data_IF_136393814690
#
_entry.id   IF_136393814690
#
_cell.length_a   1.000
_cell.length_b   1.000
_cell.length_c   1.000
_cell.angle_alpha   90.00
_cell.angle_beta   90.00
_cell.angle_gamma   90.00
#
_symmetry.space_group_name_H-M   'P 1'
#
loop_
_entity.id
_entity.type
_entity.pdbx_description
1 polymer ?
#
# COMPACT_ATOMS: atom_id res chain seq x y z
N UNK A 1 -41.67 -45.84 -19.97
CA UNK A 1 -42.11 -44.63 -19.64
C UNK A 1 -41.87 -45.01 -17.86
N UNK A 2 -40.59 -42.94 -18.08
CA UNK A 2 -40.37 -42.87 -17.04
C UNK A 2 -40.94 -42.15 -15.92
N UNK A 3 -41.44 -41.75 -14.59
CA UNK A 3 -42.19 -41.56 -13.95
C UNK A 3 -42.00 -39.86 -14.10
N UNK A 4 -43.08 -38.88 -14.01
CA UNK A 4 -42.51 -37.73 -14.42
C UNK A 4 -42.00 -36.96 -12.79
N UNK A 5 -42.27 -37.33 -12.21
CA UNK A 5 -41.47 -37.08 -10.38
C UNK A 5 -39.68 -37.17 -10.65
N UNK A 6 -39.20 -37.79 -11.76
CA UNK A 6 -37.90 -38.27 -11.45
C UNK A 6 -37.34 -37.03 -12.69
N UNK A 7 -37.47 -36.57 -13.44
CA UNK A 7 -37.52 -35.39 -14.06
C UNK A 7 -37.47 -33.91 -13.73
N UNK A 8 -38.47 -34.26 -13.15
CA UNK A 8 -38.45 -32.01 -11.92
C UNK A 8 -37.68 -32.58 -11.16
N UNK A 9 -37.02 -33.30 -10.47
CA UNK A 9 -35.76 -34.09 -9.30
C UNK A 9 -34.18 -33.27 -10.21
N UNK A 10 -34.49 -34.20 -11.27
CA UNK A 10 -33.13 -34.22 -11.85
C UNK A 10 -33.17 -32.31 -12.69
N UNK A 11 -33.87 -31.85 -12.99
CA UNK A 11 -33.83 -30.36 -13.52
C UNK A 11 -33.73 -29.54 -12.45
N UNK A 12 -34.02 -29.69 -11.54
CA UNK A 12 -34.00 -29.13 -10.18
C UNK A 12 -32.14 -28.80 -9.67
N UNK A 13 -32.03 -29.78 -9.91
CA UNK A 13 -30.12 -30.64 -9.28
C UNK A 13 -29.67 -29.97 -10.05
N UNK A 14 -29.91 -30.02 -11.52
CA UNK A 14 -29.01 -29.03 -12.52
C UNK A 14 -28.91 -27.86 -12.57
N UNK A 15 -30.08 -27.20 -11.97
CA UNK A 15 -30.01 -25.99 -11.79
C UNK A 15 -29.45 -25.35 -10.90
N UNK A 16 -29.39 -26.27 -9.96
CA UNK A 16 -28.80 -25.82 -8.56
C UNK A 16 -27.08 -26.28 -8.91
N UNK A 17 -26.59 -26.93 -10.03
CA UNK A 17 -25.20 -26.86 -9.91
C UNK A 17 -24.92 -26.02 -10.76
N UNK A 18 -25.22 -25.44 -11.98
CA UNK A 18 -25.24 -23.71 -13.07
C UNK A 18 -25.33 -22.64 -11.93
N UNK A 19 -26.10 -22.70 -11.17
CA UNK A 19 -25.83 -21.89 -10.29
C UNK A 19 -24.18 -21.43 -9.41
N UNK A 20 -24.41 -22.62 -8.68
CA UNK A 20 -23.13 -22.60 -8.18
C UNK A 20 -21.63 -22.46 -8.66
N UNK A 21 -21.65 -22.71 -10.22
CA UNK A 21 -20.67 -22.41 -11.09
C UNK A 21 -20.52 -21.22 -11.76
N UNK A 22 -21.17 -20.10 -11.65
CA UNK A 22 -21.47 -18.85 -12.11
C UNK A 22 -20.25 -18.01 -10.87
N UNK A 23 -20.71 -18.02 -9.88
CA UNK A 23 -19.90 -17.63 -8.26
C UNK A 23 -18.16 -17.80 -8.84
N UNK A 24 -17.76 -19.10 -9.27
CA UNK A 24 -17.02 -19.53 -8.75
C UNK A 24 -15.65 -18.89 -9.99
N UNK A 25 -16.39 -18.22 -11.14
CA UNK A 25 -15.66 -17.82 -12.40
C UNK A 25 -14.81 -16.36 -11.94
N UNK A 26 -15.77 -15.18 -10.95
CA UNK A 26 -15.49 -14.10 -11.09
C UNK A 26 -14.27 -13.71 -9.79
N UNK A 27 -13.80 -14.76 -8.68
CA UNK A 27 -12.74 -15.02 -7.87
C UNK A 27 -11.60 -15.23 -8.37
N UNK A 28 -11.70 -15.91 -9.27
CA UNK A 28 -10.44 -16.65 -10.68
C UNK A 28 -9.71 -15.19 -10.94
N UNK A 29 -10.61 -14.84 -11.95
CA UNK A 29 -10.23 -13.53 -12.77
C UNK A 29 -9.64 -12.44 -11.72
N UNK A 30 -9.83 -11.94 -10.51
CA UNK A 30 -9.07 -11.08 -9.43
C UNK A 30 -8.26 -11.39 -8.91
N UNK A 31 -7.73 -12.73 -8.56
CA UNK A 31 -6.77 -13.71 -7.98
C UNK A 31 -5.75 -13.82 -9.21
N UNK A 32 -5.93 -13.54 -10.20
CA UNK A 32 -5.32 -13.56 -11.33
C UNK A 32 -4.64 -12.27 -11.53
N UNK A 33 -4.78 -11.15 -11.71
CA UNK A 33 -4.81 -9.93 -11.68
C UNK A 33 -3.86 -9.54 -10.71
N UNK A 34 -4.56 -9.97 -9.26
CA UNK A 34 -2.87 -9.67 -8.03
C UNK A 34 -1.92 -10.45 -8.55
N UNK A 35 -1.71 -11.19 -8.86
CA UNK A 35 -0.63 -12.33 -9.01
C UNK A 35 0.37 -11.28 -10.20
N UNK A 36 0.20 -10.67 -10.53
CA UNK A 36 0.96 -10.13 -11.72
C UNK A 36 1.88 -8.87 -10.88
N UNK A 37 3.23 -9.53 -11.58
CA UNK A 37 4.18 -8.19 -10.93
C UNK A 37 4.11 -7.07 -11.09
N UNK A 38 3.79 -6.45 -12.11
CA UNK A 38 4.13 -5.54 -12.53
C UNK A 38 2.65 -4.14 -12.65
N UNK A 39 1.43 -4.67 -12.11
CA UNK A 39 -0.05 -4.51 -12.49
C UNK A 39 0.23 -2.86 -12.13
N UNK A 40 0.71 -2.72 -10.73
CA UNK A 40 0.25 -1.53 -10.24
C UNK A 40 1.72 0.02 -10.74
N UNK A 41 2.67 -1.01 -11.66
CA UNK A 41 3.67 -0.01 -11.75
C UNK A 41 3.27 0.98 -13.15
N UNK A 42 3.13 2.35 -13.06
CA UNK A 42 2.62 3.16 -13.91
C UNK A 42 3.64 2.78 -15.67
N UNK A 43 2.89 2.46 -16.36
CA UNK A 43 3.39 2.34 -17.70
C UNK A 43 4.15 3.53 -18.34
N UNK A 44 4.19 4.70 -18.13
CA UNK A 44 5.14 5.78 -18.20
C UNK A 44 5.58 5.96 -16.28
N UNK A 45 6.73 6.32 -16.36
CA UNK A 45 7.31 6.72 -14.81
C UNK A 45 7.33 8.63 -15.50
N UNK A 46 6.60 9.14 -14.17
CA UNK A 46 6.53 10.73 -14.52
C UNK A 46 7.67 10.95 -13.67
N UNK A 47 9.07 11.09 -14.41
CA UNK A 47 10.18 11.42 -14.45
C UNK A 47 10.32 13.26 -14.49
N UNK A 48 10.50 13.36 -13.53
CA UNK A 48 10.25 15.12 -13.22
C UNK A 48 11.73 15.57 -13.43
N UNK A 49 12.18 15.73 -14.57
CA UNK A 49 13.67 15.72 -15.00
C UNK A 49 13.91 17.03 -15.01
N UNK A 50 12.60 18.20 -14.85
CA UNK A 50 13.06 19.50 -14.39
C UNK A 50 13.27 19.80 -13.34
N UNK A 51 13.64 18.98 -12.29
CA UNK A 51 13.74 18.79 -10.85
C UNK A 51 14.93 17.59 -10.45
N UNK A 52 15.76 17.25 -11.86
CA UNK A 52 16.84 16.78 -11.33
C UNK A 52 18.12 17.52 -10.31
N UNK A 53 18.24 16.68 -9.23
CA UNK A 53 18.81 17.79 -8.09
C UNK A 53 18.62 18.58 -7.25
N UNK A 54 17.16 18.87 -7.03
CA UNK A 54 16.83 19.55 -5.70
C UNK A 54 18.11 19.19 -4.42
N UNK A 55 18.17 19.73 -4.07
CA UNK A 55 19.52 19.95 -2.48
C UNK A 55 18.25 19.87 -2.11
N UNK A 56 18.62 18.91 -0.84
CA UNK A 56 17.58 19.42 0.54
C UNK A 56 18.32 20.33 1.42
N UNK A 57 19.51 20.78 0.99
CA UNK A 57 20.00 22.39 2.05
C UNK A 57 20.17 23.25 1.07
N UNK A 58 19.51 23.31 -0.10
CA UNK A 58 19.08 24.58 -0.71
C UNK A 58 18.59 26.11 -0.38
N UNK A 59 19.64 27.17 -0.18
CA UNK A 59 19.04 28.22 0.28
C UNK A 59 17.80 28.66 -0.13
N UNK A 60 16.71 28.84 1.13
CA UNK A 60 15.36 29.80 0.70
C UNK A 60 16.18 31.07 -0.01
N UNK A 61 15.55 31.59 -0.81
CA UNK A 61 15.53 33.03 -0.82
C UNK A 61 15.09 34.38 0.26
N UNK A 62 16.28 35.13 0.18
CA UNK A 62 15.65 36.17 1.30
C UNK A 62 15.07 36.97 0.22
N UNK A 63 13.51 36.91 -0.02
CA UNK A 63 13.06 38.20 -0.30
C UNK A 63 11.63 38.50 0.61
N UNK A 64 12.13 39.67 1.05
CA UNK A 64 11.54 40.13 2.28
C UNK A 64 10.08 40.20 1.72
N UNK A 65 9.37 40.46 0.85
CA UNK A 65 7.95 40.71 0.12
C UNK A 65 7.62 39.29 0.00
N UNK A 66 8.07 38.26 0.21
CA UNK A 66 8.03 36.72 0.00
C UNK A 66 8.10 36.28 1.65
N UNK A 67 8.75 36.54 2.15
CA UNK A 67 8.78 35.87 3.32
C UNK A 67 7.59 36.67 4.51
N UNK A 68 7.34 37.59 3.92
CA UNK A 68 5.59 38.65 4.63
C UNK A 68 4.64 37.62 4.11
N UNK A 69 4.69 36.90 3.19
CA UNK A 69 3.40 36.31 2.87
C UNK A 69 3.14 34.99 2.84
N UNK A 70 4.27 34.02 2.81
CA UNK A 70 4.77 32.61 3.12
C UNK A 70 5.40 32.48 4.23
N UNK A 71 4.94 30.94 4.61
CA UNK A 71 5.88 30.61 5.60
C UNK A 71 7.24 30.14 5.14
N UNK A 72 8.09 29.65 5.74
CA UNK A 72 9.36 28.84 5.13
C UNK A 72 9.27 27.54 4.80
N UNK A 73 8.14 26.91 4.95
CA UNK A 73 6.96 25.86 4.66
C UNK A 73 6.22 25.91 3.00
N UNK A 74 6.09 26.66 3.13
CA UNK A 74 5.23 27.19 1.72
C UNK A 74 6.18 27.36 1.15
N UNK A 75 7.58 28.38 1.07
CA UNK A 75 8.66 28.62 0.26
C UNK A 75 9.40 27.38 -0.26
N UNK A 76 9.11 26.27 0.78
CA UNK A 76 10.39 24.98 0.42
C UNK A 76 8.93 24.22 -0.47
N UNK A 77 7.87 24.51 -0.08
CA UNK A 77 7.10 23.30 -0.86
C UNK A 77 7.11 24.35 -2.67
N UNK A 78 6.88 25.87 -2.80
CA UNK A 78 7.12 26.39 -3.80
C UNK A 78 8.55 25.56 -4.51
N UNK A 79 9.88 25.78 -3.91
CA UNK A 79 11.09 25.09 -4.09
C UNK A 79 10.57 24.09 -5.18
N UNK A 80 10.09 22.85 -3.81
CA UNK A 80 9.42 21.45 -4.36
C UNK A 80 8.92 21.31 -5.70
N UNK A 81 7.98 22.15 -6.11
CA UNK A 81 7.39 22.60 -6.97
C UNK A 81 7.59 23.23 -8.11
N UNK A 82 9.08 23.70 -7.83
CA UNK A 82 9.75 24.34 -9.17
C UNK A 82 9.12 26.15 -9.64
N UNK A 83 8.08 25.97 -8.61
CA UNK A 83 7.83 27.47 -8.68
C UNK A 83 8.56 28.51 -7.86
N UNK A 84 9.40 28.41 -7.17
CA UNK A 84 10.05 29.20 -6.56
C UNK A 84 10.52 30.55 -7.20
N UNK A 85 11.50 30.28 -8.46
CA UNK A 85 11.73 31.06 -9.53
C UNK A 85 11.20 32.01 -9.63
N UNK A 86 9.55 31.19 -10.56
CA UNK A 86 9.15 32.54 -10.92
C UNK A 86 7.69 33.26 -10.10
N UNK A 87 7.61 32.83 -8.84
CA UNK A 87 7.49 33.51 -7.84
C UNK A 87 7.47 35.00 -7.52
N UNK A 88 9.29 34.48 -6.92
CA UNK A 88 10.25 35.71 -7.00
C UNK A 88 10.55 36.56 -7.93
N UNK A 89 10.44 36.35 -8.93
CA UNK A 89 9.90 37.12 -10.62
C UNK A 89 8.55 37.91 -11.06
N UNK A 90 7.70 37.15 -9.90
CA UNK A 90 6.48 37.93 -9.94
C UNK A 90 6.15 39.06 -9.15
N UNK A 91 7.24 38.69 -7.82
CA UNK A 91 7.21 39.42 -6.72
C UNK A 91 8.23 40.63 -7.16
N UNK A 92 8.79 40.87 -8.17
CA UNK A 92 9.80 41.74 -8.29
C UNK A 92 8.98 42.48 -9.40
N UNK A 93 7.86 41.98 -9.97
CA UNK A 93 7.57 42.97 -10.89
C UNK A 93 6.96 44.26 -10.37
N UNK A 94 7.30 45.69 -11.10
CA UNK A 94 7.03 46.75 -10.12
C UNK A 94 5.73 47.71 -11.26
N UNK A 95 4.66 47.90 -10.20
CA UNK A 95 3.52 48.47 -10.57
C UNK A 95 3.62 49.63 -13.03
N UNK A 96 3.54 49.32 -13.36
CA UNK A 96 3.62 50.37 -14.66
C UNK A 96 4.68 50.27 -15.35
N UNK A 97 6.14 49.78 -15.00
CA UNK A 97 6.99 49.14 -15.95
C UNK A 97 6.74 47.99 -16.22
N UNK A 98 6.01 46.64 -15.74
CA UNK A 98 6.30 45.63 -16.45
C UNK A 98 4.41 45.37 -16.99
N UNK A 99 4.78 44.75 -17.98
CA UNK A 99 3.88 44.21 -19.14
C UNK A 99 2.68 43.15 -18.51
N UNK A 100 1.45 43.58 -18.56
CA UNK A 100 0.72 42.63 -18.39
C UNK A 100 0.57 40.96 -18.79
N UNK A 101 1.09 41.39 -20.09
CA UNK A 101 1.72 39.88 -20.21
C UNK A 101 2.39 38.98 -20.03
N UNK A 102 3.89 40.12 -19.65
CA UNK A 102 4.82 39.24 -18.62
C UNK A 102 4.20 38.64 -17.68
N UNK A 103 3.58 39.32 -16.90
CA UNK A 103 2.73 38.68 -15.38
C UNK A 103 1.93 37.88 -15.69
N UNK A 104 0.99 37.83 -16.72
CA UNK A 104 0.30 36.65 -17.14
C UNK A 104 1.04 35.34 -17.30
N UNK A 105 2.05 35.56 -17.86
CA UNK A 105 2.84 34.24 -18.46
C UNK A 105 3.40 33.43 -17.28
N UNK A 106 4.36 34.44 -16.08
CA UNK A 106 4.64 33.69 -14.81
C UNK A 106 3.54 32.87 -14.12
N UNK A 107 2.18 33.73 -14.01
CA UNK A 107 0.91 32.87 -13.53
C UNK A 107 0.48 32.09 -14.35
N UNK A 108 1.14 31.86 -15.31
CA UNK A 108 0.41 30.11 -16.17
C UNK A 108 1.58 29.13 -15.93
N UNK A 109 3.12 29.90 -15.73
CA UNK A 109 3.75 28.94 -15.38
C UNK A 109 4.07 28.29 -14.04
N UNK A 110 3.43 29.34 -13.25
CA UNK A 110 3.54 28.56 -12.10
C UNK A 110 1.97 27.87 -11.18
N UNK A 111 1.40 27.84 -12.68
CA UNK A 111 -0.32 27.23 -12.68
C UNK A 111 0.13 25.46 -13.16
N UNK A 112 0.89 25.77 -14.11
CA UNK A 112 0.97 24.31 -14.60
C UNK A 112 2.63 23.64 -14.16
N UNK A 113 3.44 24.37 -13.36
CA UNK A 113 4.11 23.60 -12.36
C UNK A 113 3.51 23.27 -11.22
N UNK A 114 2.37 23.69 -11.12
CA UNK A 114 1.82 23.09 -9.27
C UNK A 114 0.75 21.95 -9.93
N UNK A 115 0.50 22.33 -11.30
CA UNK A 115 -0.36 21.07 -11.69
C UNK A 115 0.42 20.06 -12.12
N UNK A 116 1.58 19.73 -12.37
CA UNK A 116 2.46 18.99 -12.54
C UNK A 116 2.87 18.08 -11.17
N UNK A 117 2.94 19.50 -10.22
CA UNK A 117 3.30 18.39 -8.90
C UNK A 117 2.12 17.83 -7.99
N UNK A 118 0.82 18.33 -8.39
CA UNK A 118 0.04 17.87 -7.72
C UNK A 118 -0.36 16.42 -8.51
N UNK A 119 -0.29 16.72 -9.83
CA UNK A 119 -0.23 15.09 -10.60
C UNK A 119 0.39 13.91 -9.83
N UNK A 120 1.93 14.66 -9.89
CA UNK A 120 2.67 13.57 -9.15
C UNK A 120 2.42 13.23 -8.14
N UNK A 121 1.90 13.76 -7.11
CA UNK A 121 1.74 13.68 -5.32
C UNK A 121 0.18 12.64 -6.01
N UNK A 122 -1.03 12.73 -6.80
CA UNK A 122 -1.95 12.04 -7.12
C UNK A 122 -1.39 10.58 -7.16
N UNK A 123 -0.52 10.35 -8.78
CA UNK A 123 0.24 9.20 -8.96
C UNK A 123 0.74 8.65 -8.43
N UNK A 124 1.55 9.14 -7.79
CA UNK A 124 2.38 8.38 -6.27
C UNK A 124 1.51 7.81 -5.55
N UNK A 125 0.66 8.65 -5.00
CA UNK A 125 -0.68 7.93 -4.08
C UNK A 125 -1.42 6.70 -4.80
N UNK A 126 -1.92 6.57 -5.71
CA UNK A 126 -2.47 5.89 -6.68
C UNK A 126 -1.57 4.25 -6.75
N UNK A 127 -0.41 4.50 -7.06
CA UNK A 127 0.84 3.62 -6.84
C UNK A 127 0.64 2.85 -5.61
N UNK A 128 1.09 3.70 -4.69
CA UNK A 128 0.96 2.75 -3.33
C UNK A 128 -0.49 2.24 -2.81
N UNK A 129 -1.71 2.75 -3.24
CA UNK A 129 -2.42 2.11 -2.85
C UNK A 129 -3.03 1.12 -3.33
N UNK A 130 -2.87 1.16 -5.19
CA UNK A 130 -3.07 0.05 -5.76
C UNK A 130 -1.90 -1.20 -5.21
N UNK A 131 -0.74 -1.06 -5.05
CA UNK A 131 0.20 -1.75 -4.29
C UNK A 131 0.00 -2.55 -3.08
N UNK A 132 -0.53 -1.65 -2.26
CA UNK A 132 -1.49 -1.90 -0.80
C UNK A 132 -2.73 -2.88 -0.95
N UNK A 133 -3.23 -2.30 -2.24
CA UNK A 133 -4.59 -3.51 -2.22
C UNK A 133 -4.12 -4.47 -2.91
N UNK A 134 -3.26 -4.61 -3.98
CA UNK A 134 -2.66 -5.78 -4.80
C UNK A 134 -2.29 -6.60 -3.41
N UNK A 135 -1.44 -6.04 -2.54
CA UNK A 135 -0.71 -7.43 -1.66
C UNK A 135 -2.05 -7.55 0.06
N UNK A 136 -3.05 -6.50 -0.02
CA UNK A 136 -4.33 -7.07 0.94
C UNK A 136 -5.04 -8.43 0.08
N UNK A 137 -5.34 -8.12 -1.51
CA UNK A 137 -5.96 -9.51 -2.01
C UNK A 137 -5.13 -10.80 -2.01
N UNK A 138 -3.39 -10.05 -2.04
CA UNK A 138 -2.56 -11.82 -1.73
C UNK A 138 -3.34 -12.28 -0.40
N UNK A 139 -3.06 -11.17 0.63
CA UNK A 139 -3.48 -11.56 2.13
C UNK A 139 -4.96 -12.33 2.28
N UNK A 140 -5.67 -12.11 1.50
CA UNK A 140 -6.87 -12.23 1.59
C UNK A 140 -7.27 -13.59 0.99
N UNK A 141 -6.19 -14.30 -0.44
CA UNK A 141 -6.19 -15.46 -1.12
C UNK A 141 -5.56 -16.18 0.33
N UNK A 142 -5.05 -16.10 0.46
CA UNK A 142 -3.64 -16.93 1.93
C UNK A 142 -5.06 -17.30 3.06
N UNK A 143 -5.00 -15.66 3.00
CA UNK A 143 -6.12 -16.29 4.57
C UNK A 143 -7.23 -17.29 4.21
N UNK A 144 -7.96 -17.03 2.81
CA UNK A 144 -9.09 -18.03 2.78
C UNK A 144 -8.47 -19.87 1.97
N UNK A 145 -7.60 -20.21 1.99
CA UNK A 145 -6.90 -21.09 1.96
C UNK A 145 -6.03 -21.69 3.39
N UNK A 146 -6.10 -20.69 3.92
CA UNK A 146 -5.65 -21.34 5.78
C UNK A 146 -6.83 -21.61 6.09
N UNK A 147 -7.73 -20.30 5.94
CA UNK A 147 -8.90 -21.06 6.68
C UNK A 147 -9.95 -22.26 6.07
N UNK A 148 -9.62 -23.01 5.14
CA UNK A 148 -9.85 -23.89 4.46
C UNK A 148 -9.84 -25.02 5.01
N UNK A 149 -8.41 -25.15 5.17
CA UNK A 149 -7.43 -25.81 5.39
C UNK A 149 -7.63 -26.13 7.00
N UNK A 150 -7.78 -25.24 7.64
CA UNK A 150 -8.20 -25.28 8.82
C UNK A 150 -9.47 -26.32 9.74
N UNK A 151 -10.17 -25.36 8.93
CA UNK A 151 -11.28 -25.74 8.53
C UNK A 151 -11.84 -27.56 8.06
N UNK A 152 -10.91 -28.36 7.58
CA UNK A 152 -10.83 -29.52 7.05
C UNK A 152 -10.48 -30.10 8.00
N UNK A 153 -8.87 -29.62 8.50
CA UNK A 153 -8.23 -30.41 9.92
C UNK A 153 -9.19 -30.45 10.66
N UNK A 154 -10.02 -29.42 11.45
CA UNK A 154 -10.68 -29.65 12.48
C UNK A 154 -11.95 -30.51 12.26
N UNK A 155 -12.61 -30.59 11.45
CA UNK A 155 -13.47 -31.07 10.82
C UNK A 155 -13.33 -32.44 10.54
N UNK A 156 -11.99 -32.93 10.05
CA UNK A 156 -11.03 -34.05 10.12
C UNK A 156 -11.09 -34.81 11.72
N UNK A 157 -10.77 -34.01 12.45
CA UNK A 157 -10.00 -34.29 13.90
C UNK A 157 -11.69 -34.79 14.62
N UNK A 158 -12.42 -33.94 14.10
CA UNK A 158 -14.28 -34.00 15.13
C UNK A 158 -14.54 -35.68 14.75
N UNK A 159 -14.12 -36.06 13.23
CA UNK A 159 -15.05 -37.42 12.45
C UNK A 159 -14.25 -38.33 12.87
N UNK A 160 -12.46 -38.10 13.15
CA UNK A 160 -11.84 -39.55 13.98
C UNK A 160 -12.33 -39.31 15.03
N UNK A 161 -12.08 -38.17 15.88
CA UNK A 161 -13.02 -38.76 17.09
C UNK A 161 -14.31 -38.96 17.63
N UNK A 162 -15.10 -39.06 16.68
CA UNK A 162 -16.04 -39.71 16.60
C UNK A 162 -16.52 -40.87 16.33
N UNK A 163 -15.71 -41.52 15.32
CA UNK A 163 -15.27 -42.75 14.68
C UNK A 163 -14.33 -43.47 16.07
N UNK A 164 -13.76 -43.24 16.56
CA UNK A 164 -13.33 -43.67 17.52
C UNK A 164 -13.73 -44.09 18.66
N UNK A 165 -14.58 -43.13 18.86
CA UNK A 165 -15.37 -43.32 20.41
C UNK A 165 -16.83 -44.17 19.64
N UNK A 166 -17.10 -44.57 18.39
CA UNK A 166 -18.28 -45.27 18.26
C UNK A 166 -17.82 -46.56 18.12
N UNK A 167 -16.27 -47.04 18.17
CA UNK A 167 -15.55 -48.39 17.62
C UNK A 167 -15.19 -48.66 18.83
N UNK A 168 -15.10 -47.92 20.16
CA UNK A 168 -14.70 -48.08 21.37
C UNK A 168 -16.21 -48.82 22.04
N UNK A 169 -17.15 -48.33 21.56
CA UNK A 169 -18.57 -48.57 22.19
C UNK A 169 -18.89 -49.79 21.87
N UNK A 170 -18.65 -50.26 20.63
CA UNK A 170 -19.34 -51.67 20.14
C UNK A 170 -18.05 -53.04 20.46
N UNK A 171 -17.30 -52.31 20.73
CA UNK A 171 -16.28 -53.33 21.09
C UNK A 171 -16.17 -53.99 22.32
N UNK A 172 -16.13 -55.40 22.72
CA UNK A 172 -16.50 -56.07 23.77
C UNK A 172 -15.01 -56.65 23.80
N UNK A 173 -13.36 -56.10 23.39
CA UNK A 173 -12.54 -56.64 24.06
C UNK A 173 -11.46 -55.32 24.60
N UNK A 174 -11.34 -55.59 25.89
CA UNK A 174 -10.34 -54.96 26.16
C UNK A 174 -9.15 -54.05 25.68
N UNK A 175 -8.08 -54.88 24.77
CA UNK A 175 -6.63 -55.08 24.46
C UNK A 175 -7.46 -54.05 23.16
N UNK A 176 -8.79 -54.44 22.18
CA UNK A 176 -8.98 -53.42 20.87
C UNK A 176 -9.30 -52.43 21.32
N UNK A 177 -10.16 -51.67 22.68
CA UNK A 177 -10.43 -50.71 22.93
C UNK A 177 -8.98 -49.25 23.17
N UNK A 178 -8.22 -50.19 23.70
CA UNK A 178 -6.46 -49.61 24.22
C UNK A 178 -6.40 -49.20 23.09
N UNK A 179 -6.06 -50.10 22.34
CA UNK A 179 -4.94 -49.65 20.62
C UNK A 179 -6.26 -48.81 19.75
N UNK A 180 -7.28 -48.85 20.14
CA UNK A 180 -8.28 -47.52 19.36
C UNK A 180 -8.15 -46.46 19.96
N UNK A 181 -8.42 -46.14 21.09
CA UNK A 181 -8.47 -44.94 22.07
C UNK A 181 -6.45 -44.08 21.81
N UNK A 182 -5.81 -45.39 22.08
CA UNK A 182 -4.48 -44.72 21.80
C UNK A 182 -4.44 -44.05 20.84
N UNK A 183 -4.69 -45.13 19.11
CA UNK A 183 -4.14 -44.78 17.83
C UNK A 183 -5.06 -43.27 17.50
N UNK A 184 -6.66 -43.63 18.30
CA UNK A 184 -7.65 -42.21 17.96
C UNK A 184 -6.85 -40.70 18.33
N UNK A 185 -6.63 -40.95 20.05
CA UNK A 185 -5.62 -39.83 20.45
C UNK A 185 -4.30 -38.97 19.75
N UNK A 186 -3.71 -39.89 19.18
CA UNK A 186 -2.42 -39.80 18.71
C UNK A 186 -2.24 -39.02 17.27
N UNK A 187 -3.87 -40.03 16.40
CA UNK A 187 -4.17 -38.79 15.16
C UNK A 187 -4.92 -37.55 15.14
N UNK A 188 -5.53 -37.57 16.63
CA UNK A 188 -6.13 -36.62 16.57
C UNK A 188 -5.50 -35.48 16.78
N UNK A 189 -4.11 -35.44 18.23
CA UNK A 189 -3.17 -34.68 18.58
C UNK A 189 -2.22 -34.51 17.55
N UNK A 190 -1.98 -35.47 16.61
CA UNK A 190 -0.94 -35.14 15.44
C UNK A 190 -1.55 -33.81 14.55
N UNK A 191 -2.94 -34.35 13.88
CA UNK A 191 -3.96 -33.05 13.04
C UNK A 191 -3.94 -31.89 13.85
N UNK A 192 -4.09 -31.67 15.33
CA UNK A 192 -3.96 -30.48 16.07
C UNK A 192 -2.92 -29.68 15.85
N UNK A 193 -1.31 -30.24 15.78
CA UNK A 193 -0.32 -30.26 16.04
C UNK A 193 -0.13 -29.32 14.79
N UNK A 194 -0.42 -30.41 13.38
CA UNK A 194 -0.04 -30.12 11.88
C UNK A 194 -0.95 -28.74 11.66
N UNK A 195 -2.35 -28.54 12.41
CA UNK A 195 -2.84 -27.12 12.04
C UNK A 195 -1.99 -26.10 12.44
N UNK A 196 -1.75 -26.53 14.01
CA UNK A 196 -0.75 -25.10 14.36
C UNK A 196 0.75 -24.84 13.91
N UNK A 197 1.45 -26.24 13.32
CA UNK A 197 2.83 -25.57 12.92
C UNK A 197 3.03 -25.41 11.01
N UNK A 198 1.93 -25.35 10.43
CA UNK A 198 2.38 -25.39 8.84
C UNK A 198 1.45 -23.90 8.44
N UNK A 199 2.00 -22.87 8.55
CA UNK A 199 0.89 -21.72 7.30
C UNK A 199 1.69 -21.85 6.51
N UNK A 200 0.34 -21.73 5.13
CA UNK A 200 0.67 -21.28 4.21
C UNK A 200 1.73 -19.96 4.04
N UNK A 201 2.40 -20.27 2.83
CA UNK A 201 2.89 -18.84 2.05
C UNK A 201 2.87 -18.84 0.72
N UNK A 202 3.15 -17.94 -0.40
CA UNK A 202 3.33 -17.83 -1.60
C UNK A 202 4.67 -16.78 -1.89
N UNK A 203 5.00 -16.99 -3.24
CA UNK A 203 5.88 -16.21 -3.56
C UNK A 203 5.40 -15.11 -3.84
N UNK A 204 5.68 -13.66 -3.67
CA UNK A 204 5.07 -12.55 -4.22
C UNK A 204 6.68 -11.72 -4.45
N UNK A 205 6.26 -10.98 -5.60
CA UNK A 205 7.11 -10.03 -6.43
C UNK A 205 6.43 -8.49 -6.32
N UNK A 206 7.63 -7.63 -5.83
CA UNK A 206 7.14 -6.28 -6.24
C UNK A 206 8.71 -5.65 -6.67
N UNK A 207 9.06 -5.62 -8.25
CA UNK A 207 10.22 -5.39 -8.73
C UNK A 207 10.84 -3.88 -8.13
N UNK A 208 9.56 -3.13 -8.55
CA UNK A 208 9.46 -1.30 -8.08
C UNK A 208 9.16 -1.21 -6.88
N UNK A 209 9.74 -1.03 -5.99
CA UNK A 209 9.77 -1.18 -3.96
C UNK A 209 9.72 0.65 -3.20
N UNK A 210 8.87 1.00 -3.46
CA UNK A 210 8.16 2.23 -2.93
C UNK A 210 9.16 2.17 -0.90
N UNK A 211 8.99 1.19 -0.34
CA UNK A 211 8.76 0.84 0.94
C UNK A 211 10.58 0.99 1.13
N UNK A 212 11.17 0.50 -0.12
CA UNK A 212 12.92 -0.02 0.38
C UNK A 212 13.72 1.48 0.65
N UNK A 213 13.02 2.49 0.13
CA UNK A 213 13.86 3.73 0.00
C UNK A 213 13.35 4.18 1.27
N UNK A 214 11.99 4.65 1.58
CA UNK A 214 11.91 4.54 2.72
C UNK A 214 12.96 4.07 4.17
N UNK A 215 12.45 2.89 4.03
CA UNK A 215 13.54 2.27 5.27
C UNK A 215 14.89 2.60 5.31
N UNK A 216 15.74 2.62 3.99
CA UNK A 216 16.92 2.77 3.91
C UNK A 216 17.24 4.02 3.79
N UNK A 217 16.58 5.09 3.62
CA UNK A 217 16.59 6.43 3.62
C UNK A 217 17.72 7.29 2.58
N UNK A 218 18.19 6.91 1.72
CA UNK A 218 19.33 7.38 0.85
C UNK A 218 19.36 8.96 0.92
N UNK A 219 19.96 9.21 0.12
CA UNK A 219 20.40 10.93 -0.13
C UNK A 219 19.34 10.69 -1.29
N UNK A 220 19.39 10.03 -2.41
CA UNK A 220 18.29 10.22 -3.43
C UNK A 220 17.95 8.97 -3.73
N UNK A 221 16.66 9.12 -3.70
CA UNK A 221 15.56 8.06 -4.63
C UNK A 221 15.68 7.96 -5.87
N UNK A 222 15.80 6.13 -6.18
CA UNK A 222 15.23 6.08 -7.52
C UNK A 222 13.91 6.17 -7.73
N UNK A 223 13.21 5.41 -6.70
CA UNK A 223 11.78 5.42 -7.00
C UNK A 223 10.89 6.37 -6.78
N UNK A 224 11.23 7.25 -6.24
CA UNK A 224 10.49 8.60 -6.05
C UNK A 224 10.94 9.68 -7.52
N UNK A 225 9.60 10.80 -7.49
CA UNK A 225 9.75 11.75 -7.95
C UNK A 225 10.86 12.64 -6.99
N UNK A 226 11.53 13.69 -7.47
CA UNK A 226 12.68 14.27 -7.03
C UNK A 226 11.74 15.57 -6.18
N UNK A 227 11.06 15.99 -6.71
CA UNK A 227 9.71 16.83 -6.18
C UNK A 227 9.08 16.56 -4.50
N UNK A 228 8.88 15.28 -4.85
CA UNK A 228 8.09 14.32 -3.60
C UNK A 228 9.02 14.04 -2.82
N UNK A 229 10.04 13.28 -3.07
CA UNK A 229 11.31 12.92 -2.09
C UNK A 229 12.19 13.73 -1.40
N UNK A 230 12.28 15.20 -2.17
CA UNK A 230 12.65 16.94 -1.43
C UNK A 230 11.81 16.61 -0.25
N UNK A 231 10.23 16.74 -0.33
CA UNK A 231 9.29 16.77 0.46
C UNK A 231 9.17 15.92 1.67
N UNK A 232 9.32 14.54 1.52
CA UNK A 232 9.70 13.69 2.39
C UNK A 232 10.75 13.56 3.63
N UNK A 233 11.84 14.36 2.39
CA UNK A 233 13.59 14.54 2.89
C UNK A 233 13.16 15.70 4.36
N UNK A 234 12.72 16.33 3.73
CA UNK A 234 12.64 18.05 4.66
C UNK A 234 11.90 17.69 5.99
N UNK A 235 12.64 18.02 6.86
CA UNK A 235 11.88 18.14 8.08
C UNK A 235 10.76 18.65 8.62
N UNK A 236 11.10 20.28 7.97
CA UNK A 236 9.68 21.48 8.06
C UNK A 236 8.37 20.43 7.55
N UNK A 237 8.30 20.14 6.52
CA UNK A 237 7.17 19.03 6.62
C UNK A 237 6.67 18.16 7.73
N UNK A 238 7.16 17.96 8.47
CA UNK A 238 6.52 16.70 10.15
C UNK A 238 6.07 17.80 10.41
N UNK A 239 5.28 17.72 11.48
CA UNK A 239 4.01 18.72 12.36
C UNK A 239 5.43 19.06 13.18
N UNK A 240 6.36 18.00 14.00
CA UNK A 240 7.38 18.81 15.30
C UNK A 240 8.35 19.27 14.30
N UNK A 241 8.53 19.24 13.28
CA UNK A 241 9.68 20.38 12.36
C UNK A 241 11.42 19.30 13.10
N UNK A 242 11.44 17.79 14.18
CA UNK A 242 12.49 17.28 14.19
C UNK A 242 13.30 16.66 13.40
N UNK A 243 11.66 15.85 12.94
CA UNK A 243 12.80 14.63 11.81
C UNK A 243 11.60 14.70 10.12
N UNK A 244 12.60 13.98 9.54
CA UNK A 244 11.77 14.34 8.03
C UNK A 244 10.53 12.79 8.12
N UNK A 245 9.73 13.56 7.23
CA UNK A 245 8.86 12.71 6.95
C UNK A 245 9.01 10.96 7.07
N UNK A 246 9.46 11.10 5.92
CA UNK A 246 10.24 9.28 5.57
C UNK A 246 10.57 8.97 6.98
N UNK A 247 11.24 9.59 8.01
CA UNK A 247 11.91 9.14 9.25
C UNK A 247 11.04 8.71 9.76
N UNK A 248 9.76 9.38 10.13
CA UNK A 248 8.64 9.62 10.75
C UNK A 248 8.04 8.05 10.49
N UNK A 249 8.02 8.15 9.19
CA UNK A 249 7.28 6.94 8.81
C UNK A 249 7.57 5.59 9.47
N UNK A 250 9.36 5.68 9.33
CA UNK A 250 9.81 4.80 9.24
C UNK A 250 9.88 4.70 10.45
N UNK A 251 9.54 5.08 11.58
CA UNK A 251 10.20 4.94 12.96
C UNK A 251 8.37 4.63 13.86
N UNK A 252 7.43 5.00 12.80
CA UNK A 252 6.10 4.30 13.17
C UNK A 252 6.20 2.66 12.83
N UNK A 253 6.53 2.31 11.71
CA UNK A 253 7.00 0.54 11.25
C UNK A 253 7.36 0.02 12.65
N UNK A 254 8.78 0.33 12.78
CA UNK A 254 9.02 0.13 14.31
C UNK A 254 8.50 0.08 15.66
N UNK A 255 7.23 1.35 15.63
CA UNK A 255 6.97 1.18 16.97
C UNK A 255 5.74 0.25 16.83
N UNK A 256 4.93 0.33 15.83
CA UNK A 256 3.62 -0.41 15.30
C UNK A 256 4.25 -2.07 15.78
N UNK A 257 5.44 -2.63 15.38
CA UNK A 257 5.87 -3.73 15.16
C UNK A 257 5.71 -4.60 13.84
N UNK A 258 5.91 -3.81 12.85
CA UNK A 258 5.96 -4.37 11.63
C UNK A 258 6.59 -4.99 10.79
N UNK A 259 7.59 -4.45 11.96
CA UNK A 259 9.80 -4.52 11.20
C UNK A 259 10.29 -4.34 12.74
N UNK A 260 11.38 -5.31 12.82
CA UNK A 260 12.19 -4.75 13.98
C UNK A 260 13.19 -4.04 13.30
N UNK A 261 14.12 -3.06 14.05
CA UNK A 261 15.46 -2.09 13.51
C UNK A 261 16.46 -3.06 13.14
N UNK A 262 16.99 -4.19 13.87
CA UNK A 262 17.73 -4.70 13.84
C UNK A 262 17.40 -6.29 12.61
N UNK A 263 16.47 -6.28 12.72
CA UNK A 263 15.92 -7.48 11.88
C UNK A 263 16.47 -7.34 9.72
N UNK A 264 17.34 -7.41 9.58
CA UNK A 264 17.59 -7.59 8.41
C UNK A 264 16.44 -6.94 6.97
N UNK A 265 16.90 -7.38 5.77
CA UNK A 265 15.99 -7.12 4.84
C UNK A 265 14.76 -7.70 5.24
N UNK A 266 13.84 -7.91 5.72
CA UNK A 266 12.85 -8.48 6.12
C UNK A 266 11.86 -8.06 4.42
N UNK A 267 11.36 -8.69 4.01
CA UNK A 267 11.00 -9.45 2.76
C UNK A 267 10.18 -7.95 2.22
N UNK A 268 9.87 -7.55 2.50
CA UNK A 268 9.16 -5.67 2.72
C UNK A 268 10.43 -4.96 1.80
N UNK A 269 11.52 -5.40 1.42
CA UNK A 269 12.43 -3.93 1.26
C UNK A 269 13.03 -4.71 -0.25
N UNK A 270 13.04 -5.30 -0.33
CA UNK A 270 13.69 -6.48 -1.55
C UNK A 270 13.16 -6.56 -2.69
N UNK A 271 13.06 -7.27 -3.60
CA UNK A 271 12.11 -7.32 -5.00
C UNK A 271 10.97 -8.42 -5.04
N UNK A 272 11.23 -9.02 -3.36
CA UNK A 272 9.85 -9.98 -4.11
C UNK A 272 10.48 -10.90 -2.80
N UNK A 273 9.76 -12.16 -2.51
CA UNK A 273 10.15 -13.18 -1.85
C UNK A 273 8.84 -14.16 -1.29
N UNK A 274 9.34 -14.85 -0.35
CA UNK A 274 8.15 -15.94 0.34
C UNK A 274 7.16 -15.09 1.11
N UNK A 275 6.39 -15.02 1.19
CA UNK A 275 5.47 -14.01 1.90
C UNK A 275 4.32 -14.92 2.71
N UNK A 276 3.94 -14.69 3.92
CA UNK A 276 3.23 -15.32 4.87
C UNK A 276 2.04 -14.50 4.95
N UNK A 277 0.98 -14.24 5.38
CA UNK A 277 -0.32 -13.96 5.72
C UNK A 277 0.07 -12.47 6.11
N UNK A 278 0.53 -13.00 7.32
CA UNK A 278 0.79 -11.41 8.74
C UNK A 278 2.19 -10.53 7.34
N UNK A 279 2.74 -11.21 6.78
CA UNK A 279 3.80 -10.13 6.04
C UNK A 279 3.32 -10.20 4.94
N UNK A 280 2.41 -9.95 4.07
CA UNK A 280 1.36 -9.69 3.42
C UNK A 280 0.67 -8.06 4.20
N UNK A 281 0.00 -9.10 5.37
CA UNK A 281 -0.83 -8.03 5.60
C UNK A 281 -0.37 -6.48 6.32
N UNK A 282 0.97 -6.90 6.88
CA UNK A 282 2.24 -6.00 7.56
C UNK A 282 2.50 -5.15 6.01
N UNK A 283 2.42 -5.85 4.79
CA UNK A 283 3.35 -5.02 3.93
C UNK A 283 1.98 -3.92 3.14
N UNK A 284 0.95 -4.43 3.59
CA UNK A 284 -0.23 -3.66 2.95
C UNK A 284 -0.21 -2.47 3.92
N UNK A 285 -0.51 -2.52 5.34
CA UNK A 285 -0.35 -1.72 6.65
C UNK A 285 0.93 -0.30 6.22
N UNK A 286 1.69 -0.86 5.95
CA UNK A 286 3.18 -0.16 5.20
C UNK A 286 2.95 1.26 4.47
N UNK A 287 2.62 0.44 3.33
CA UNK A 287 1.89 0.61 2.01
C UNK A 287 1.08 1.67 2.20
N UNK A 288 -0.37 1.39 2.85
CA UNK A 288 -1.42 2.24 3.58
C UNK A 288 -0.57 3.90 4.10
N UNK A 289 0.23 3.31 5.34
CA UNK A 289 0.70 4.98 6.05
C UNK A 289 1.61 5.39 5.27
N UNK A 290 2.40 5.12 4.73
CA UNK A 290 3.22 5.81 3.36
C UNK A 290 2.12 6.76 2.58
N UNK A 291 1.43 5.99 1.67
CA UNK A 291 0.13 6.61 1.28
C UNK A 291 -0.30 7.87 1.78
N UNK A 292 -0.93 7.68 3.03
CA UNK A 292 -1.50 8.72 3.86
C UNK A 292 -0.45 9.85 3.80
N UNK A 293 0.47 9.66 4.50
CA UNK A 293 2.01 10.50 4.61
C UNK A 293 1.96 11.57 3.20
N UNK A 294 1.82 10.71 1.95
CA UNK A 294 1.94 11.56 0.46
C UNK A 294 0.74 12.39 0.69
N UNK A 295 -0.48 11.69 0.93
CA UNK A 295 -1.50 12.48 1.08
C UNK A 295 -2.18 13.33 1.52
N UNK A 296 -0.80 13.83 3.21
CA UNK A 296 -0.96 14.90 3.58
C UNK A 296 -0.13 16.29 3.12
N UNK A 297 0.64 15.41 2.24
CA UNK A 297 1.39 16.55 1.31
C UNK A 297 0.76 17.46 0.43
N UNK A 298 0.00 16.52 -0.27
CA UNK A 298 -1.53 16.61 -0.82
C UNK A 298 -2.12 18.14 -0.54
N UNK A 299 -2.43 18.08 1.16
CA UNK A 299 -3.10 18.90 1.69
C UNK A 299 -2.33 20.88 2.07
N UNK A 300 -1.01 20.44 1.54
CA UNK A 300 0.16 21.39 1.95
C UNK A 300 0.10 21.77 1.36
N UNK A 301 -0.07 21.48 -0.49
CA UNK A 301 -0.05 22.00 -1.32
C UNK A 301 -1.75 22.42 -1.67
N UNK A 302 -2.29 22.38 -1.04
CA UNK A 302 -3.94 22.99 -1.25
C UNK A 302 -3.63 24.53 -0.83
N UNK A 303 -3.19 24.19 0.36
CA UNK A 303 -3.13 25.66 1.77
C UNK A 303 -1.83 26.29 0.66
N UNK A 304 -1.04 26.03 -0.22
CA UNK A 304 -0.56 27.12 -0.85
C UNK A 304 -0.91 27.32 -1.99
N UNK A 305 -1.65 26.59 -2.65
CA UNK A 305 -2.40 27.58 -3.71
C UNK A 305 -3.33 28.40 -3.27
N UNK A 306 -3.90 27.98 -1.95
CA UNK A 306 -5.00 29.16 -1.39
C UNK A 306 -4.00 30.15 -1.25
N UNK A 307 -2.80 30.52 -0.82
CA UNK A 307 -2.35 31.94 -0.87
C UNK A 307 -1.92 32.49 -1.91
N UNK A 308 -1.62 31.38 -2.93
CA UNK A 308 -1.24 32.08 -4.19
C UNK A 308 -2.61 32.84 -4.91
N UNK A 309 -3.27 31.85 -5.01
CA UNK A 309 -4.72 33.07 -5.84
C UNK A 309 -5.08 34.07 -4.90
N UNK A 310 -4.79 34.26 -3.61
CA UNK A 310 -4.61 35.39 -3.03
C UNK A 310 -3.31 36.81 -3.61
N UNK A 311 -2.64 36.13 -3.90
CA UNK A 311 -1.32 37.39 -4.39
C UNK A 311 -1.75 37.49 -6.34
N UNK A 312 -2.58 36.61 -6.51
CA UNK A 312 -2.97 36.68 -7.77
C UNK A 312 -4.40 37.86 -7.61
N UNK A 313 -4.77 38.21 -7.27
CA UNK A 313 -6.34 38.74 -7.09
C UNK A 313 -5.96 40.34 -6.60
N UNK A 314 -4.72 40.59 -6.03
CA UNK A 314 -4.44 41.62 -5.25
C UNK A 314 -3.00 42.52 -5.51
N UNK A 315 -3.21 42.20 -7.45
CA UNK A 315 -2.12 43.07 -8.09
C UNK A 315 -2.70 44.23 -8.59
N UNK A 316 -4.25 44.95 -8.13
CA UNK A 316 -4.49 46.61 -8.52
C UNK A 316 -4.25 47.08 -7.78
#
# INVERSE_FOLDING_TARGET
MLPPFLVHRCALVLGLMLVLSACATSSRGLARQGAEPDYCVPAQSLRDDSVRGLDTEAPLPESPGLQARFTRQDLLLAHAAGVLVPLEALARLAPGADTRAQRDALLRDIELRLLLFSTTLSSVSAELECEARRTAQMASLLDAKETRRQTLLTVSSIVVGALTTTVTAISNDDRANDIIDITGGAVGAGLGLAALFSSPSLDFEHPRNLLADIWRQPAHSADFPASLWFVLSHKDFSNEQRYAIRHNVRARWIASGYVEETGGDAPYFGRGGRYTLDALQTRANMLGELQAAVRLIHQNLQVLLTKLVTVSTHGD
#
